data_IF_049909734106
#
_entry.id   IF_049909734106
#
_cell.length_a   1.000
_cell.length_b   1.000
_cell.length_c   1.000
_cell.angle_alpha   90.00
_cell.angle_beta   90.00
_cell.angle_gamma   90.00
#
_symmetry.space_group_name_H-M   'P 1'
#
loop_
_entity.id
_entity.type
_entity.pdbx_description
1 polymer ?
#
# COMPACT_ATOMS: atom_id res chain seq x y z
N UNK A 1 -9.91 -34.85 10.60
CA UNK A 1 -9.45 -33.15 10.47
C UNK A 1 -9.43 -32.79 9.37
N UNK A 2 -10.38 -32.09 9.41
CA UNK A 2 -10.00 -31.32 7.99
C UNK A 2 -9.06 -29.65 8.42
N UNK A 3 -8.05 -29.86 7.67
CA UNK A 3 -7.60 -28.73 7.90
C UNK A 3 -7.82 -27.46 6.62
N UNK A 4 -8.62 -26.72 7.68
CA UNK A 4 -9.22 -25.46 7.33
C UNK A 4 -7.64 -24.89 6.32
N UNK A 5 -7.67 -25.01 4.91
CA UNK A 5 -7.28 -23.99 4.44
C UNK A 5 -7.84 -22.56 4.03
N UNK A 6 -6.60 -22.01 5.52
CA UNK A 6 -7.09 -20.66 5.12
C UNK A 6 -6.85 -19.85 4.36
N UNK A 7 -7.30 -19.62 3.13
CA UNK A 7 -6.51 -18.75 2.24
C UNK A 7 -6.13 -17.39 3.07
N UNK A 8 -4.92 -17.38 2.68
CA UNK A 8 -4.30 -16.07 3.42
C UNK A 8 -4.43 -14.76 2.13
N UNK A 9 -5.18 -14.17 3.01
CA UNK A 9 -5.83 -13.06 2.88
C UNK A 9 -4.99 -11.99 2.12
N UNK A 10 -5.14 -11.95 0.90
CA UNK A 10 -3.49 -10.44 0.10
C UNK A 10 -4.51 -9.78 0.15
N UNK A 11 -3.52 -8.49 1.27
CA UNK A 11 -3.59 -7.13 0.77
C UNK A 11 -2.68 -6.47 0.19
N UNK A 12 -3.48 -5.30 -0.26
CA UNK A 12 -2.98 -4.58 -1.15
C UNK A 12 -2.60 -3.23 -0.43
N UNK A 13 -1.28 -2.82 -0.42
CA UNK A 13 -0.81 -1.51 0.48
C UNK A 13 -0.18 -0.77 -0.46
N UNK A 14 -0.84 0.60 -0.41
CA UNK A 14 -0.54 1.50 -1.36
C UNK A 14 0.13 2.93 -0.33
N UNK A 15 1.24 3.09 -1.19
CA UNK A 15 1.66 4.81 -0.15
C UNK A 15 1.98 5.81 -1.15
N UNK A 16 1.36 6.84 -1.03
CA UNK A 16 1.30 8.13 -1.07
C UNK A 16 2.32 8.67 -1.09
N UNK A 17 3.34 8.97 -2.24
CA UNK A 17 4.88 9.91 -1.97
C UNK A 17 4.15 11.35 -2.25
N UNK A 18 5.54 12.15 -1.64
CA UNK A 18 5.31 13.44 -2.03
C UNK A 18 5.80 13.35 -3.50
N UNK A 19 4.72 14.65 -4.47
CA UNK A 19 5.42 14.84 -5.80
C UNK A 19 4.85 13.67 -6.58
N UNK A 20 3.61 12.73 -6.31
CA UNK A 20 2.88 12.13 -6.97
C UNK A 20 2.92 10.92 -7.65
N UNK A 21 3.60 10.19 -6.35
CA UNK A 21 4.44 8.84 -7.34
C UNK A 21 4.07 7.62 -6.05
N UNK A 22 3.87 6.41 -6.05
CA UNK A 22 3.26 5.77 -5.46
C UNK A 22 3.87 4.59 -5.32
N UNK A 23 3.51 4.12 -3.91
CA UNK A 23 5.02 2.53 -4.02
C UNK A 23 3.93 1.34 -3.57
N UNK A 24 3.95 0.30 -3.90
CA UNK A 24 2.75 -0.76 -3.54
C UNK A 24 3.61 -1.90 -2.50
N UNK A 25 2.99 -2.15 -1.79
CA UNK A 25 3.39 -3.39 -1.28
C UNK A 25 2.14 -4.53 -1.06
N UNK A 26 2.30 -5.58 -1.01
CA UNK A 26 1.67 -7.00 -0.88
C UNK A 26 1.91 -7.80 0.19
N UNK A 27 0.51 -8.52 0.55
CA UNK A 27 0.91 -9.32 2.02
C UNK A 27 -0.03 -9.15 2.72
N UNK A 28 -0.28 -9.69 4.16
CA UNK A 28 -0.63 -10.16 5.18
C UNK A 28 -0.10 -8.58 6.31
N UNK A 29 -1.52 -8.76 6.99
CA UNK A 29 -1.09 -7.32 8.14
C UNK A 29 0.15 -7.76 8.78
N UNK A 30 0.86 -8.89 8.66
CA UNK A 30 1.87 -8.98 9.44
C UNK A 30 3.34 -8.97 8.69
N UNK A 31 3.06 -9.33 7.48
CA UNK A 31 4.06 -9.41 6.42
C UNK A 31 3.84 -9.07 5.04
N UNK A 32 4.45 -7.63 4.61
CA UNK A 32 4.59 -6.91 3.97
C UNK A 32 5.53 -6.76 2.97
N UNK A 33 5.31 -7.06 1.49
CA UNK A 33 6.56 -7.43 0.74
C UNK A 33 6.14 -6.08 -0.11
N UNK A 34 7.18 -5.45 -0.07
CA UNK A 34 7.43 -4.29 -1.59
C UNK A 34 7.59 -4.64 -2.76
N UNK A 35 6.63 -4.63 -3.49
CA UNK A 35 7.39 -4.72 -5.02
C UNK A 35 7.82 -4.03 -5.52
N UNK A 36 9.06 -5.41 -6.58
CA UNK A 36 10.46 -4.81 -6.65
C UNK A 36 10.40 -5.34 -8.45
N UNK A 37 10.61 -4.87 -9.54
CA UNK A 37 11.59 -5.09 -10.20
C UNK A 37 12.08 -5.99 -10.56
N UNK A 38 12.34 -6.43 -11.63
CA UNK A 38 13.86 -7.32 -12.06
C UNK A 38 14.65 -7.02 -11.21
N UNK A 39 15.39 -6.12 -11.06
CA UNK A 39 16.71 -5.20 -10.24
C UNK A 39 16.96 -5.33 -8.97
N UNK A 40 15.32 -5.30 -8.35
CA UNK A 40 15.42 -5.31 -6.72
C UNK A 40 14.88 -3.75 -6.41
N UNK A 41 14.78 -3.19 -7.37
CA UNK A 41 14.06 -1.78 -7.32
C UNK A 41 12.60 -1.56 -6.85
N UNK A 42 12.13 -0.71 -5.81
CA UNK A 42 10.66 -0.69 -6.13
C UNK A 42 9.99 0.09 -7.23
N UNK A 43 9.07 -1.00 -7.30
CA UNK A 43 8.28 -0.26 -8.69
C UNK A 43 7.31 1.36 -8.08
N UNK A 44 7.78 1.95 -9.16
CA UNK A 44 7.16 3.27 -8.55
C UNK A 44 6.02 3.42 -9.72
N UNK A 45 4.51 4.02 -9.08
CA UNK A 45 3.35 3.86 -9.68
C UNK A 45 3.00 5.94 -10.21
N UNK A 46 2.27 6.24 -10.88
CA UNK A 46 2.16 7.78 -10.74
C UNK A 46 0.87 7.88 -10.49
N UNK A 47 -0.14 6.76 -11.10
CA UNK A 47 -1.46 6.74 -10.30
C UNK A 47 -2.28 5.86 -10.12
N UNK A 48 -3.38 5.68 -9.27
CA UNK A 48 -3.72 3.99 -9.00
C UNK A 48 -4.39 3.26 -10.51
N UNK A 49 -4.69 3.69 -11.13
CA UNK A 49 -5.03 3.09 -12.43
C UNK A 49 -3.53 2.44 -13.10
N UNK A 50 -2.98 2.94 -12.80
CA UNK A 50 -1.34 2.06 -13.21
C UNK A 50 -1.11 1.08 -12.40
N UNK A 51 -1.41 1.25 -11.08
CA UNK A 51 -1.43 0.24 -10.06
C UNK A 51 -2.89 -1.11 -10.11
N UNK A 52 -3.75 -0.35 -10.71
CA UNK A 52 -4.92 -1.46 -11.23
C UNK A 52 -4.43 -2.26 -12.37
N UNK A 53 -3.84 -1.39 -13.51
CA UNK A 53 -3.46 -2.03 -14.68
C UNK A 53 -2.28 -2.95 -14.18
N UNK A 54 -1.22 -3.06 -13.69
CA UNK A 54 -0.58 -3.81 -12.90
C UNK A 54 -1.12 -5.01 -12.73
N UNK A 55 -1.63 -5.04 -11.09
CA UNK A 55 -2.08 -6.44 -11.29
C UNK A 55 -3.40 -6.58 -11.96
N UNK A 56 -3.89 -6.06 -12.58
CA UNK A 56 -5.21 -6.97 -13.75
C UNK A 56 -6.09 -7.14 -12.67
N UNK A 57 -6.62 -8.43 -13.36
CA UNK A 57 -8.05 -9.09 -12.23
C UNK A 57 -6.98 -9.97 -10.99
N UNK A 58 -6.13 -9.00 -10.78
CA UNK A 58 -5.91 -9.52 -9.11
C UNK A 58 -6.84 -9.46 -8.09
N UNK A 59 -7.78 -9.97 -7.14
CA UNK A 59 -8.00 -9.68 -6.07
C UNK A 59 -7.84 -9.51 -4.68
N UNK A 60 -7.99 -8.41 -3.85
CA UNK A 60 -7.11 -8.45 -2.87
C UNK A 60 -8.17 -7.89 -1.49
N UNK A 61 -8.40 -8.73 -0.70
CA UNK A 61 -8.59 -8.97 0.64
C UNK A 61 -9.23 -7.35 0.57
N UNK A 62 -8.19 -6.45 1.46
CA UNK A 62 -8.18 -5.04 1.70
C UNK A 62 -7.12 -4.43 0.71
N UNK A 63 -7.50 -3.09 0.22
CA UNK A 63 -6.77 -2.13 -0.48
C UNK A 63 -6.76 -0.79 0.38
N UNK A 64 -5.35 -0.48 0.94
CA UNK A 64 -5.08 0.54 2.05
C UNK A 64 -4.00 1.64 1.21
N UNK A 65 -5.02 2.50 1.20
CA UNK A 65 -3.98 4.08 0.93
C UNK A 65 -3.73 4.69 2.18
N UNK A 66 -2.01 4.98 2.06
CA UNK A 66 -1.07 5.67 3.28
C UNK A 66 -0.70 6.77 2.85
N UNK A 67 -1.26 8.05 3.10
CA UNK A 67 -0.66 8.94 3.00
C UNK A 67 0.65 9.67 4.08
N UNK A 68 1.83 9.65 3.29
CA UNK A 68 2.34 10.78 4.35
C UNK A 68 3.07 12.09 4.18
N UNK A 69 2.35 12.66 5.04
CA UNK A 69 2.49 14.13 5.03
C UNK A 69 3.83 14.65 5.48
N UNK A 70 4.75 15.00 5.20
CA UNK A 70 5.89 15.73 5.95
C UNK A 70 5.62 17.35 6.82
N UNK A 71 3.93 17.08 6.85
CA UNK A 71 4.24 18.93 7.58
C UNK A 71 4.32 18.75 8.70
N UNK A 72 4.87 17.63 9.75
CA UNK A 72 5.27 17.99 10.95
C UNK A 72 6.47 18.61 11.20
N UNK A 73 7.10 19.26 10.15
CA UNK A 73 8.54 20.02 11.07
C UNK A 73 8.33 21.60 10.79
N UNK A 74 6.71 22.25 10.17
CA UNK A 74 6.45 23.76 10.32
C UNK A 74 6.08 23.69 10.81
N UNK A 75 5.29 23.63 12.60
CA UNK A 75 4.23 24.32 13.15
C UNK A 75 4.86 23.66 14.37
N UNK A 76 6.00 23.41 15.01
CA UNK A 76 6.54 23.72 16.58
C UNK A 76 5.94 22.72 17.81
N UNK A 77 4.59 21.64 17.10
CA UNK A 77 3.72 21.00 17.70
C UNK A 77 4.30 19.65 17.92
N UNK A 78 4.28 19.12 18.75
CA UNK A 78 4.75 17.58 18.99
C UNK A 78 3.42 16.98 18.83
N UNK A 79 2.36 17.27 18.21
CA UNK A 79 1.80 16.00 18.46
C UNK A 79 1.53 15.30 17.02
N UNK A 80 2.07 14.05 17.46
CA UNK A 80 2.25 12.68 16.65
C UNK A 80 1.08 12.36 16.06
N UNK A 81 0.39 12.97 14.66
CA UNK A 81 -0.64 12.23 13.54
C UNK A 81 -0.07 11.29 13.33
N UNK A 82 0.20 10.06 13.14
CA UNK A 82 0.84 9.50 12.70
C UNK A 82 0.12 9.38 10.91
N UNK A 83 0.73 8.83 9.69
CA UNK A 83 0.30 8.55 8.60
C UNK A 83 -1.06 8.63 8.43
N UNK A 84 -1.69 9.38 7.45
CA UNK A 84 -3.12 9.21 7.18
C UNK A 84 -3.16 7.74 6.62
N UNK A 85 -3.69 6.53 6.62
CA UNK A 85 -4.26 5.45 6.73
C UNK A 85 -6.12 5.15 5.85
N UNK A 86 -5.90 4.73 5.05
CA UNK A 86 -7.23 4.91 4.23
C UNK A 86 -7.74 3.12 3.66
N UNK A 87 -9.04 2.58 4.35
CA UNK A 87 -9.15 1.39 3.42
C UNK A 87 -9.83 2.01 2.32
N UNK A 88 -9.50 1.74 0.81
CA UNK A 88 -10.10 2.06 -0.49
C UNK A 88 -10.73 1.02 -0.72
N UNK A 89 -12.32 1.02 -1.54
CA UNK A 89 -13.07 0.60 -2.24
C UNK A 89 -12.34 0.15 -3.78
N UNK A 90 -11.62 -1.38 -3.79
CA UNK A 90 -11.00 -1.79 -5.04
C UNK A 90 -11.69 -2.37 -6.21
N UNK A 91 -12.95 -2.18 -6.07
CA UNK A 91 -13.63 -2.54 -6.91
C UNK A 91 -13.56 -1.89 -8.74
#
# INVERSE_FOLDING_TARGET
MFGNTMSVAMNLYIESLEGGNYLVATGNDENKTLLRDSHERPVMFHCLTEIKSYFGDSTFDKVWLTQTTPYEEMIGQSNTEGPLELEIDWH
#
